data_IF_980974483313
#
_entry.id   IF_980974483313
#
_cell.length_a   1.000
_cell.length_b   1.000
_cell.length_c   1.000
_cell.angle_alpha   90.00
_cell.angle_beta   90.00
_cell.angle_gamma   90.00
#
_symmetry.space_group_name_H-M   'P 1'
#
loop_
_entity.id
_entity.type
_entity.pdbx_description
1 polymer ?
#
# COMPACT_ATOMS: atom_id res chain seq x y z
N UNK A 1 -18.89 -17.07 1.59
CA UNK A 1 -17.96 -16.50 2.30
C UNK A 1 -18.35 -15.07 3.48
N UNK A 2 -18.43 -15.59 4.49
CA UNK A 2 -19.12 -14.15 5.37
C UNK A 2 -18.43 -12.67 5.02
N UNK A 3 -19.14 -12.06 4.74
CA UNK A 3 -18.72 -10.07 4.41
C UNK A 3 -18.31 -9.66 5.27
N UNK A 4 -17.48 -9.90 6.08
CA UNK A 4 -16.50 -9.60 7.03
C UNK A 4 -16.46 -7.72 6.94
N UNK A 5 -16.31 -7.35 5.50
CA UNK A 5 -16.54 -5.55 5.16
C UNK A 5 -17.76 -4.74 5.18
N UNK A 6 -18.87 -6.22 5.15
CA UNK A 6 -20.22 -5.32 5.06
C UNK A 6 -20.69 -4.20 6.20
N UNK A 7 -21.11 -3.30 6.09
CA UNK A 7 -20.63 -2.42 7.57
C UNK A 7 -19.78 -1.63 7.33
N UNK A 8 -18.70 -1.94 7.39
CA UNK A 8 -17.81 -1.19 7.61
C UNK A 8 -17.25 -0.19 7.36
N UNK A 9 -17.12 0.78 8.00
CA UNK A 9 -15.75 2.27 7.17
C UNK A 9 -14.47 2.13 6.74
N UNK A 10 -14.08 1.95 5.55
CA UNK A 10 -12.95 1.70 5.36
C UNK A 10 -12.36 2.86 4.21
N UNK A 11 -11.15 3.37 5.15
CA UNK A 11 -10.56 4.49 4.44
C UNK A 11 -9.15 3.93 4.14
N UNK A 12 -9.12 4.66 2.72
CA UNK A 12 -8.12 3.78 1.76
C UNK A 12 -7.38 5.17 1.04
N UNK A 13 -5.82 5.14 1.65
CA UNK A 13 -5.19 6.21 0.75
C UNK A 13 -4.45 5.52 -0.84
N UNK A 14 -4.30 6.94 -1.87
CA UNK A 14 -4.02 6.44 -2.92
C UNK A 14 -5.10 5.98 -3.81
N UNK A 15 -6.43 6.50 -3.22
CA UNK A 15 -7.46 5.28 -3.81
C UNK A 15 -7.93 5.78 -5.28
N UNK A 16 -7.04 6.79 -6.10
CA UNK A 16 -7.33 7.75 -7.12
C UNK A 16 -6.77 6.61 -8.49
N UNK A 17 -6.52 5.29 -8.48
CA UNK A 17 -5.94 4.50 -9.27
C UNK A 17 -5.55 3.67 -8.96
N UNK A 18 -5.26 2.08 -9.51
CA UNK A 18 -4.35 1.00 -8.94
C UNK A 18 -5.27 -0.19 -7.88
N UNK A 19 -4.40 -0.17 -7.13
CA UNK A 19 -4.82 -1.16 -6.39
C UNK A 19 -5.79 -0.30 -5.18
N UNK A 20 -5.37 0.90 -4.84
CA UNK A 20 -6.26 1.35 -3.95
C UNK A 20 -7.62 1.44 -4.32
N UNK A 21 -7.94 1.93 -5.84
CA UNK A 21 -8.99 2.18 -6.62
C UNK A 21 -10.22 0.77 -6.84
N UNK A 22 -8.86 -0.24 -6.92
CA UNK A 22 -10.10 -1.40 -6.88
C UNK A 22 -10.06 -1.79 -5.83
N UNK A 23 -9.31 -1.37 -4.79
CA UNK A 23 -10.17 -2.06 -3.25
C UNK A 23 -11.64 -1.03 -3.16
N UNK A 24 -11.22 0.57 -3.39
CA UNK A 24 -12.63 1.05 -3.29
C UNK A 24 -13.67 0.34 -3.93
N UNK A 25 -13.57 -0.05 -5.15
CA UNK A 25 -14.96 -0.66 -5.56
C UNK A 25 -15.11 -1.87 -5.53
N UNK A 26 -14.10 -2.87 -4.82
CA UNK A 26 -14.31 -4.22 -4.65
C UNK A 26 -15.19 -4.49 -2.93
N UNK A 27 -14.39 -3.55 -2.35
CA UNK A 27 -15.12 -2.84 -0.65
C UNK A 27 -16.46 -2.32 -0.63
N UNK A 28 -16.66 -1.26 -1.44
CA UNK A 28 -17.77 -1.01 -1.66
C UNK A 28 -19.36 -2.06 -2.07
N UNK A 29 -18.33 -2.76 -3.36
CA UNK A 29 -19.62 -3.57 -3.35
C UNK A 29 -19.74 -5.21 -2.39
N UNK A 30 -19.44 -5.05 -1.85
CA UNK A 30 -19.25 -5.96 -0.48
C UNK A 30 -20.06 -5.12 0.63
N UNK A 31 -20.18 -4.31 0.31
CA UNK A 31 -21.09 -3.60 1.66
C UNK A 31 -20.65 -2.35 2.33
N UNK A 32 -19.29 -2.37 2.17
CA UNK A 32 -18.24 -1.34 2.96
C UNK A 32 -18.75 -0.15 3.11
N UNK A 33 -18.20 1.05 3.51
CA UNK A 33 -18.59 2.27 3.61
C UNK A 33 -17.02 3.25 3.36
N UNK A 34 -16.74 3.33 2.10
CA UNK A 34 -15.71 3.51 1.67
C UNK A 34 -15.40 4.90 2.17
N UNK A 35 -13.96 5.63 2.33
CA UNK A 35 -13.63 6.66 2.40
C UNK A 35 -12.27 6.69 1.32
N UNK A 36 -12.28 7.33 0.47
CA UNK A 36 -10.87 7.58 -0.54
C UNK A 36 -10.44 8.80 -0.23
N UNK A 37 -8.72 8.59 0.25
CA UNK A 37 -7.87 10.09 -0.36
C UNK A 37 -7.01 9.55 -0.99
N UNK A 38 -6.46 10.75 -2.13
CA UNK A 38 -5.55 11.11 -2.77
C UNK A 38 -5.84 12.42 -3.29
N UNK A 39 -4.49 12.71 -3.99
CA UNK A 39 -4.29 14.17 -4.41
C UNK A 39 -5.74 14.53 -5.47
N UNK A 40 -6.02 13.25 -6.29
CA UNK A 40 -6.32 13.92 -7.19
C UNK A 40 -8.59 13.92 -7.35
N UNK A 41 -8.57 15.05 -6.57
CA UNK A 41 -10.30 15.14 -5.83
C UNK A 41 -11.32 15.10 -7.19
N UNK A 42 -11.02 15.13 -9.03
CA UNK A 42 -11.63 14.73 -9.78
C UNK A 42 -11.65 13.37 -10.43
N UNK A 43 -10.80 13.11 -9.89
CA UNK A 43 -10.68 11.52 -9.30
C UNK A 43 -11.66 10.77 -8.83
N UNK A 44 -11.39 10.71 -7.02
CA UNK A 44 -12.19 10.85 -6.49
C UNK A 44 -13.46 11.00 -6.05
N UNK A 45 -13.67 11.89 -7.09
CA UNK A 45 -15.21 12.77 -7.10
C UNK A 45 -16.06 11.48 -8.10
N UNK A 46 -15.22 11.37 -9.21
CA UNK A 46 -16.14 10.33 -10.21
C UNK A 46 -16.10 9.00 -9.40
N UNK A 47 -15.18 8.33 -8.89
CA UNK A 47 -15.25 6.97 -8.40
C UNK A 47 -16.18 6.88 -7.03
N UNK A 48 -15.92 7.88 -5.89
CA UNK A 48 -17.54 8.01 -5.60
C UNK A 48 -18.94 7.92 -6.38
N UNK A 49 -19.15 9.31 -7.09
CA UNK A 49 -20.08 8.79 -8.29
C UNK A 49 -20.64 7.62 -8.76
N UNK A 50 -19.56 6.80 -9.17
CA UNK A 50 -19.75 5.85 -9.98
C UNK A 50 -20.66 4.27 -8.32
N UNK A 51 -19.81 4.42 -7.51
CA UNK A 51 -19.73 3.71 -6.45
C UNK A 51 -21.34 4.14 -5.73
N UNK A 52 -21.58 5.48 -5.63
CA UNK A 52 -22.65 5.75 -4.86
C UNK A 52 -23.87 5.08 -6.03
N UNK A 53 -23.70 5.60 -7.59
CA UNK A 53 -25.12 5.10 -8.71
C UNK A 53 -25.14 3.28 -8.17
N UNK A 54 -24.37 2.81 -8.18
CA UNK A 54 -24.17 1.33 -7.81
C UNK A 54 -24.90 0.96 -6.31
N UNK A 55 -25.32 1.45 -5.27
CA UNK A 55 -26.01 1.30 -4.27
C UNK A 55 -24.95 1.28 -3.18
N UNK A 56 -23.78 1.63 -3.33
CA UNK A 56 -22.84 2.09 -2.34
C UNK A 56 -22.46 3.19 -1.54
N UNK A 57 -21.79 2.95 -0.62
CA UNK A 57 -21.99 4.24 0.39
C UNK A 57 -20.47 5.09 0.20
N UNK A 58 -20.04 6.31 -0.21
CA UNK A 58 -18.28 6.89 -0.61
C UNK A 58 -18.52 7.57 -0.01
N UNK A 59 -17.63 8.31 0.18
CA UNK A 59 -17.11 9.28 0.52
C UNK A 59 -15.61 9.82 0.38
N UNK A 60 -14.82 10.78 -0.20
CA UNK A 60 -13.31 11.45 -0.49
C UNK A 60 -13.33 12.71 0.63
N UNK A 61 -11.61 12.77 0.47
CA UNK A 61 -10.88 13.77 0.88
C UNK A 61 -9.49 14.11 -0.46
N UNK A 62 -9.74 14.93 -0.58
CA UNK A 62 -8.34 15.55 -1.55
C UNK A 62 -7.31 15.24 -0.54
N UNK A 63 -6.01 14.42 -0.26
CA UNK A 63 -4.97 13.84 0.11
C UNK A 63 -3.77 13.45 -0.06
N UNK A 64 -2.88 14.57 0.27
CA UNK A 64 -1.52 14.49 0.09
C UNK A 64 -1.23 14.01 1.55
N UNK A 65 -0.64 12.74 1.60
CA UNK A 65 -0.08 11.75 2.58
C UNK A 65 1.01 12.58 3.72
N UNK A 66 2.01 13.17 2.58
CA UNK A 66 3.03 13.99 2.68
C UNK A 66 2.77 15.00 4.17
N UNK A 67 1.20 15.56 4.09
CA UNK A 67 0.67 16.60 4.68
C UNK A 67 0.17 15.87 6.21
N UNK A 68 0.24 16.54 7.15
CA UNK A 68 0.14 15.96 8.32
C UNK A 68 -1.66 16.37 8.16
N UNK A 69 -1.96 17.56 7.89
CA UNK A 69 -3.49 18.07 8.26
C UNK A 69 -4.36 17.88 6.93
N UNK A 70 -3.71 17.34 5.85
CA UNK A 70 -4.45 16.50 4.78
C UNK A 70 -4.68 15.11 5.44
N UNK A 71 -3.73 14.54 5.87
CA UNK A 71 -4.00 12.85 6.97
C UNK A 71 -4.85 13.09 7.81
N UNK A 72 -4.96 14.00 8.86
CA UNK A 72 -6.05 14.36 9.93
C UNK A 72 -7.38 14.95 8.87
N UNK A 73 -7.16 16.00 7.92
CA UNK A 73 -9.10 15.83 7.23
C UNK A 73 -9.33 14.66 6.71
N UNK A 74 -8.53 13.78 6.40
CA UNK A 74 -9.08 12.32 5.51
C UNK A 74 -9.55 11.64 6.68
N UNK A 75 -9.38 11.37 7.77
CA UNK A 75 -9.56 10.69 9.23
C UNK A 75 -11.10 11.32 9.62
N UNK A 76 -11.15 12.77 9.66
CA UNK A 76 -12.48 13.51 9.91
C UNK A 76 -13.60 13.82 8.92
N UNK A 77 -13.48 13.14 8.02
CA UNK A 77 -13.93 13.02 6.26
C UNK A 77 -14.93 12.07 7.14
N UNK A 78 -14.26 10.41 7.39
CA UNK A 78 -14.70 9.34 7.37
C UNK A 78 -15.64 9.29 8.68
N UNK A 79 -15.15 10.20 9.85
CA UNK A 79 -15.87 9.89 10.96
C UNK A 79 -16.94 10.91 10.69
N UNK A 80 -16.72 12.13 10.32
CA UNK A 80 -18.24 12.92 9.85
C UNK A 80 -19.01 12.59 9.24
N UNK A 81 -18.70 11.33 7.81
CA UNK A 81 -19.61 10.71 7.20
C UNK A 81 -20.14 9.47 7.84
N UNK A 82 -19.79 9.11 8.29
CA UNK A 82 -20.04 7.48 8.64
C UNK A 82 -19.76 6.72 10.24
N UNK A 83 -19.62 8.00 11.14
CA UNK A 83 -19.36 7.70 12.52
C UNK A 83 -17.78 7.53 13.07
N UNK A 84 -16.65 6.81 12.19
CA UNK A 84 -16.28 6.30 12.80
C UNK A 84 -14.93 5.53 11.73
N UNK A 85 -14.04 4.71 11.58
CA UNK A 85 -13.36 4.10 11.13
C UNK A 85 -13.00 2.11 12.02
N UNK A 86 -13.17 1.44 10.69
CA UNK A 86 -13.08 -0.18 11.06
C UNK A 86 -11.87 -0.21 10.75
N UNK A 87 -11.45 0.57 9.47
CA UNK A 87 -10.17 -0.01 8.36
C UNK A 87 -9.60 0.94 8.03
N UNK A 88 -8.34 0.85 8.29
CA UNK A 88 -7.54 2.03 7.85
C UNK A 88 -6.28 1.23 6.65
N UNK A 89 -6.18 1.74 5.84
CA UNK A 89 -5.66 1.26 4.38
C UNK A 89 -4.31 2.06 4.05
N UNK A 90 -2.74 2.11 4.69
CA UNK A 90 -2.36 3.10 3.88
C UNK A 90 -1.51 2.17 2.40
N UNK A 91 -2.57 2.80 1.39
CA UNK A 91 -1.98 2.16 0.09
C UNK A 91 -1.03 3.18 -0.98
N UNK A 92 -1.43 4.64 -0.49
CA UNK A 92 -0.46 5.18 -1.18
C UNK A 92 1.08 5.05 -0.98
N UNK A 93 1.56 5.59 -2.21
CA UNK A 93 3.14 5.08 -2.24
C UNK A 93 3.79 5.49 -3.88
N UNK A 94 4.77 5.42 -3.73
CA UNK A 94 5.64 5.55 -4.98
C UNK A 94 7.00 4.77 -5.60
N UNK A 95 7.28 4.53 -6.28
CA UNK A 95 8.33 3.72 -6.82
C UNK A 95 9.92 4.31 -6.96
N UNK A 96 10.66 3.86 -7.35
CA UNK A 96 12.07 4.20 -7.94
C UNK A 96 12.80 3.32 -8.78
N UNK A 97 13.26 3.53 -9.77
CA UNK A 97 14.60 3.02 -10.26
C UNK A 97 15.33 3.16 -10.89
N UNK A 98 16.76 3.28 -10.04
CA UNK A 98 18.07 3.52 -9.93
C UNK A 98 19.06 3.01 -9.22
N UNK A 99 19.73 2.92 -9.77
CA UNK A 99 21.20 2.48 -8.20
C UNK A 99 21.48 3.95 -7.69
N UNK A 100 22.07 3.34 -6.51
CA UNK A 100 22.19 4.34 -5.56
C UNK A 100 23.61 5.23 -5.76
N UNK A 101 24.46 5.10 -6.26
CA UNK A 101 25.45 5.49 -6.93
C UNK A 101 25.51 7.01 -7.72
N UNK A 102 23.94 6.71 -8.53
CA UNK A 102 23.41 7.69 -9.38
C UNK A 102 22.37 8.40 -9.13
N UNK A 103 21.87 8.27 -7.63
CA UNK A 103 20.72 8.62 -6.82
C UNK A 103 20.73 9.16 -6.50
N UNK A 104 20.11 10.77 -6.83
CA UNK A 104 19.58 12.50 -6.10
C UNK A 104 19.34 11.74 -4.91
N UNK A 105 19.46 12.59 -3.69
CA UNK A 105 18.99 11.96 -2.69
C UNK A 105 17.80 12.60 -2.19
N UNK A 106 17.40 13.60 -2.39
CA UNK A 106 15.62 14.08 -2.56
C UNK A 106 14.80 12.96 -3.02
N UNK A 107 15.30 11.97 -4.41
CA UNK A 107 14.00 11.08 -4.22
C UNK A 107 14.16 9.95 -3.10
N UNK A 108 15.01 9.87 -2.30
CA UNK A 108 15.17 8.72 -1.34
C UNK A 108 14.16 9.50 0.17
N UNK A 109 14.43 11.02 0.29
CA UNK A 109 13.59 11.46 0.96
C UNK A 109 11.85 11.63 1.08
N UNK A 110 11.47 11.99 -0.59
CA UNK A 110 9.94 11.87 -1.31
C UNK A 110 9.85 10.35 -1.32
N UNK A 111 10.52 9.34 -1.34
CA UNK A 111 9.88 7.79 -0.99
C UNK A 111 9.60 7.95 0.52
N UNK A 112 10.77 8.05 1.25
CA UNK A 112 10.48 8.03 2.56
C UNK A 112 9.29 9.20 3.36
N UNK A 113 8.47 10.14 2.63
CA UNK A 113 8.00 11.08 3.23
C UNK A 113 6.36 10.08 2.47
N UNK A 114 6.25 10.07 1.33
CA UNK A 114 4.71 9.24 0.59
C UNK A 114 4.82 7.65 1.43
N UNK A 115 5.85 6.63 1.15
CA UNK A 115 5.63 5.92 1.30
C UNK A 115 5.42 5.76 3.22
N UNK A 116 6.69 6.20 4.06
CA UNK A 116 6.45 6.23 5.28
C UNK A 116 5.71 6.85 6.07
N UNK A 117 6.10 8.35 6.28
CA UNK A 117 5.91 9.49 7.23
C UNK A 117 4.03 9.12 6.62
N UNK A 118 3.77 9.23 5.22
CA UNK A 118 1.99 8.93 4.88
C UNK A 118 1.26 7.76 5.80
N UNK A 119 2.26 6.85 5.96
CA UNK A 119 1.73 5.94 6.88
C UNK A 119 1.75 6.13 8.54
N UNK A 120 2.25 6.57 9.01
CA UNK A 120 2.60 7.02 10.43
C UNK A 120 1.65 8.31 10.50
N UNK A 121 1.39 9.38 9.68
CA UNK A 121 0.47 10.11 9.86
C UNK A 121 -1.19 9.68 10.12
N UNK A 122 -1.57 9.03 8.47
CA UNK A 122 -2.72 8.31 8.97
C UNK A 122 -2.82 7.42 9.93
N UNK A 123 -1.85 6.91 10.30
CA UNK A 123 -2.16 5.68 11.94
C UNK A 123 -2.12 6.48 12.76
N UNK A 124 -1.51 7.39 12.79
CA UNK A 124 -1.81 8.55 14.08
C UNK A 124 -2.89 9.17 14.21
N UNK A 125 -3.80 9.65 13.48
CA UNK A 125 -5.53 9.83 13.86
C UNK A 125 -5.91 8.94 13.63
N UNK A 126 -5.89 7.53 12.76
CA UNK A 126 -7.09 6.74 12.09
C UNK A 126 -7.13 5.50 14.12
N UNK A 127 -5.47 5.74 14.50
CA UNK A 127 -5.76 4.81 15.88
C UNK A 127 -6.38 4.52 16.99
N UNK A 128 -6.95 5.77 17.42
CA UNK A 128 -7.88 5.97 18.28
C UNK A 128 -9.41 5.66 18.01
N UNK A 129 -9.99 5.67 16.63
CA UNK A 129 -10.71 4.84 15.85
C UNK A 129 -10.80 3.52 16.25
N UNK A 130 -9.68 2.92 15.43
CA UNK A 130 -9.52 1.62 15.03
C UNK A 130 -9.65 0.85 16.43
N UNK A 131 -8.63 1.47 17.60
CA UNK A 131 -8.29 0.25 19.38
C UNK A 131 -10.33 0.95 19.35
N UNK A 132 -10.98 1.64 19.50
CA UNK A 132 -12.60 2.02 19.51
C UNK A 132 -12.98 0.47 19.30
N UNK A 133 -13.10 0.44 17.64
CA UNK A 133 -13.35 -0.64 16.71
C UNK A 133 -13.17 -2.10 17.18
N UNK A 134 -11.69 -1.97 17.79
CA UNK A 134 -10.80 -3.42 17.79
C UNK A 134 -10.78 -3.86 16.40
N UNK A 135 -10.56 -2.44 15.28
CA UNK A 135 -10.53 -2.54 13.69
C UNK A 135 -9.25 -3.16 13.20
N UNK A 136 -9.20 -2.90 12.06
CA UNK A 136 -7.91 -3.11 11.37
C UNK A 136 -7.01 -1.72 11.07
N UNK A 137 -5.93 -1.87 11.14
CA UNK A 137 -4.87 -1.11 10.18
C UNK A 137 -3.76 -1.76 9.58
N UNK A 138 -3.39 -1.84 8.04
CA UNK A 138 -3.30 -2.12 6.90
C UNK A 138 -2.22 -1.42 6.13
N UNK A 139 -1.31 -2.04 6.33
CA UNK A 139 0.09 -1.03 5.29
C UNK A 139 -0.14 -2.16 4.07
N UNK A 140 -0.35 -1.36 3.20
CA UNK A 140 0.37 -2.31 1.78
C UNK A 140 1.92 -1.78 1.59
N UNK A 141 2.92 -2.57 1.83
CA UNK A 141 3.99 -2.79 1.48
C UNK A 141 4.63 -3.29 0.68
N UNK A 142 5.28 -4.24 0.23
CA UNK A 142 6.13 -4.84 -1.08
C UNK A 142 6.70 -6.26 -0.82
N UNK A 143 7.04 -6.83 -1.41
CA UNK A 143 8.22 -8.04 -1.36
C UNK A 143 9.42 -7.19 -1.05
N UNK A 144 9.38 -5.98 -1.82
CA UNK A 144 10.33 -4.55 -1.00
C UNK A 144 10.96 -4.33 0.45
N UNK A 145 9.86 -4.74 0.94
CA UNK A 145 9.50 -4.23 2.34
C UNK A 145 10.11 -5.72 3.24
N UNK A 146 10.55 -6.92 2.37
CA UNK A 146 11.21 -7.73 3.39
C UNK A 146 12.53 -8.22 2.55
N UNK A 147 12.64 -8.12 1.50
CA UNK A 147 13.92 -8.04 1.01
C UNK A 147 14.29 -7.22 0.23
N UNK A 148 15.25 -6.74 0.20
CA UNK A 148 16.44 -5.35 -0.34
C UNK A 148 16.57 -5.76 -2.41
N UNK A 149 15.49 -5.03 -2.85
CA UNK A 149 15.53 -5.11 -4.15
C UNK A 149 16.49 -3.92 -4.92
N UNK A 150 17.77 -5.06 -5.68
CA UNK A 150 18.44 -4.15 -6.54
C UNK A 150 17.88 -2.73 -7.22
N UNK A 151 18.54 -1.68 -6.92
CA UNK A 151 17.91 -0.28 -8.35
C UNK A 151 16.76 0.40 -7.43
N UNK A 152 16.34 -0.10 -6.54
CA UNK A 152 15.27 -0.04 -5.86
C UNK A 152 15.29 0.47 -4.18
N UNK A 153 16.75 0.98 -3.89
CA UNK A 153 17.38 1.01 -2.89
C UNK A 153 16.26 1.89 -1.81
N UNK A 154 15.83 3.51 -2.40
CA UNK A 154 14.62 4.07 -1.68
C UNK A 154 13.70 3.75 -1.35
N UNK A 155 13.17 2.76 -1.68
CA UNK A 155 11.73 2.47 -2.24
C UNK A 155 12.16 0.91 -1.35
N UNK A 156 13.05 0.26 -1.26
CA UNK A 156 13.28 -0.98 -0.04
C UNK A 156 13.19 -0.50 1.08
N UNK A 157 13.90 0.50 1.18
CA UNK A 157 14.19 1.37 2.65
C UNK A 157 13.23 2.03 3.54
N UNK A 158 12.10 2.86 2.49
CA UNK A 158 10.75 3.03 2.82
C UNK A 158 10.03 2.09 3.25
N UNK A 159 9.50 1.00 2.88
CA UNK A 159 8.58 -0.31 2.58
C UNK A 159 9.17 -1.19 3.58
N UNK A 160 10.98 -1.21 4.23
CA UNK A 160 11.18 -1.75 5.41
C UNK A 160 10.75 -1.16 6.94
N UNK A 161 10.74 0.44 6.50
CA UNK A 161 10.54 1.51 7.55
C UNK A 161 9.02 1.11 7.96
N UNK A 162 8.15 1.22 7.02
CA UNK A 162 6.81 0.88 7.51
C UNK A 162 6.04 -0.38 7.85
N UNK A 163 6.91 -1.67 7.78
CA UNK A 163 6.97 -2.64 8.12
C UNK A 163 7.52 -2.81 9.67
N UNK A 164 8.22 -2.22 9.84
CA UNK A 164 9.19 -2.52 11.35
C UNK A 164 7.82 -1.44 12.08
N UNK A 165 7.66 -0.33 11.62
CA UNK A 165 7.01 0.82 12.50
C UNK A 165 5.09 -0.30 12.47
N UNK A 166 4.44 -0.81 11.59
CA UNK A 166 3.67 -1.67 11.26
C UNK A 166 3.35 -2.50 12.61
N UNK A 167 4.33 -3.64 12.47
CA UNK A 167 4.85 -4.85 13.68
C UNK A 167 4.81 -3.67 15.05
N UNK A 168 5.79 -2.93 15.22
CA UNK A 168 5.85 -2.54 16.67
C UNK A 168 4.32 -1.68 17.07
N UNK A 169 3.58 -1.15 16.16
CA UNK A 169 2.07 -1.04 16.31
C UNK A 169 1.20 -1.54 16.85
N UNK A 170 1.48 -3.26 16.36
CA UNK A 170 0.72 -4.61 16.71
C UNK A 170 1.09 -4.87 17.48
N UNK A 171 2.13 -4.65 18.03
CA UNK A 171 2.54 -5.38 19.79
C UNK A 171 2.39 -4.18 20.89
N UNK A 172 2.20 -2.91 20.64
CA UNK A 172 1.96 -2.06 21.38
C UNK A 172 0.08 -1.90 21.75
N UNK A 173 -0.48 -2.77 20.82
CA UNK A 173 -1.68 -2.59 20.50
C UNK A 173 -2.50 -3.91 21.24
N UNK A 174 -1.31 -5.09 21.57
CA UNK A 174 -2.12 -6.40 21.57
C UNK A 174 -3.31 -6.19 22.82
N UNK A 175 -3.16 -5.74 23.78
CA UNK A 175 -4.21 -5.93 24.32
C UNK A 175 -5.61 -4.94 24.31
N UNK A 176 -5.62 -4.47 23.28
CA UNK A 176 -6.53 -3.13 22.35
C UNK A 176 -7.30 -3.75 21.83
N UNK A 177 -6.90 -5.21 21.27
CA UNK A 177 -7.73 -6.06 19.91
C UNK A 177 -7.40 -5.58 18.82
N UNK A 178 -6.66 -4.42 18.53
CA UNK A 178 -6.19 -3.84 17.20
C UNK A 178 -5.84 -4.59 16.37
N UNK A 179 -6.18 -5.05 15.05
CA UNK A 179 -5.77 -5.77 13.83
C UNK A 179 -4.87 -4.97 12.93
N UNK A 180 -3.37 -5.41 12.91
CA UNK A 180 -2.57 -5.27 12.09
C UNK A 180 -2.24 -5.86 11.00
N UNK A 181 -1.81 -5.40 9.63
CA UNK A 181 -1.77 -6.62 8.78
C UNK A 181 -0.48 -5.72 7.53
N UNK A 182 0.93 -6.18 6.99
CA UNK A 182 1.35 -6.02 6.32
C UNK A 182 0.96 -6.68 5.49
N UNK A 183 0.56 -6.21 4.23
CA UNK A 183 0.33 -6.94 3.02
C UNK A 183 1.03 -6.76 2.09
N UNK A 184 1.89 -7.91 1.30
CA UNK A 184 3.32 -7.92 0.65
C UNK A 184 2.51 -8.07 -0.98
N UNK A 185 1.82 -7.39 -1.56
CA UNK A 185 2.12 -7.21 -3.53
C UNK A 185 3.77 -8.26 -3.96
N UNK A 186 3.69 -9.11 -5.14
CA UNK A 186 4.61 -8.74 -5.83
C UNK A 186 4.81 -7.58 -7.27
N UNK A 187 5.12 -8.37 -8.17
CA UNK A 187 4.74 -7.14 -9.34
C UNK A 187 3.37 -7.41 -9.54
N UNK A 188 2.78 -6.38 -9.52
CA UNK A 188 1.27 -5.90 -9.66
C UNK A 188 1.10 -4.89 -10.85
N UNK A 189 0.55 -5.74 -12.10
CA UNK A 189 -0.01 -4.68 -12.76
C UNK A 189 -0.76 -3.31 -12.25
N UNK A 190 -0.14 -1.73 -12.58
CA UNK A 190 -0.54 -0.42 -11.81
C UNK A 190 0.06 0.65 -12.08
N UNK A 191 -0.41 1.73 -11.94
CA UNK A 191 0.38 3.20 -12.91
C UNK A 191 1.87 3.34 -11.58
N UNK A 192 1.61 2.85 -10.59
CA UNK A 192 2.80 3.19 -9.63
C UNK A 192 4.32 2.44 -10.25
N UNK A 193 4.51 1.75 -11.78
CA UNK A 193 5.20 1.83 -12.07
C UNK A 193 5.78 2.25 -13.13
N UNK A 194 4.46 3.42 -14.29
CA UNK A 194 4.93 4.72 -15.26
C UNK A 194 5.50 5.42 -14.44
N UNK A 195 5.06 5.70 -13.00
CA UNK A 195 5.05 6.82 -12.02
C UNK A 195 6.56 6.74 -11.64
N UNK A 196 7.09 5.44 -11.40
CA UNK A 196 8.17 5.57 -10.56
C UNK A 196 9.12 6.36 -11.17
N UNK A 197 10.38 6.83 -10.10
CA UNK A 197 11.41 8.12 -9.79
C UNK A 197 12.76 7.28 -10.54
N UNK A 198 13.21 7.99 -11.33
CA UNK A 198 14.19 7.96 -12.11
C UNK A 198 15.51 8.13 -10.98
N UNK A 199 16.22 8.23 -11.65
CA UNK A 199 17.81 8.70 -10.40
C UNK A 199 17.68 10.16 -10.04
N UNK A 200 17.13 11.34 -10.78
CA UNK A 200 17.31 12.41 -10.91
C UNK A 200 15.34 13.08 -10.66
N UNK A 201 14.47 11.94 -9.76
CA UNK A 201 13.38 12.52 -9.56
C UNK A 201 12.44 12.26 -10.58
N UNK A 202 12.75 12.59 -11.86
CA UNK A 202 11.71 12.43 -12.93
C UNK A 202 10.80 10.74 -12.92
N UNK A 203 9.88 11.05 -13.80
CA UNK A 203 9.46 9.68 -14.10
C UNK A 203 9.56 8.96 -15.14
N UNK A 204 9.42 7.49 -14.73
CA UNK A 204 9.92 6.76 -15.79
C UNK A 204 9.57 6.50 -16.86
N UNK A 205 7.96 6.96 -16.88
CA UNK A 205 6.89 6.87 -18.18
C UNK A 205 6.97 5.35 -18.80
N UNK A 206 7.30 4.22 -18.36
CA UNK A 206 7.51 3.30 -19.04
C UNK A 206 7.80 1.88 -18.02
N UNK A 207 7.45 0.92 -18.38
CA UNK A 207 6.96 -0.61 -17.69
C UNK A 207 8.30 -1.44 -18.42
N UNK A 208 9.41 -1.91 -17.75
CA UNK A 208 10.25 -2.56 -18.10
C UNK A 208 9.94 -4.22 -17.76
N UNK A 209 8.53 -4.92 -17.68
CA UNK A 209 7.63 -5.61 -17.70
C UNK A 209 6.77 -6.16 -18.48
N UNK A 210 6.65 -7.25 -19.00
CA UNK A 210 5.27 -7.65 -19.35
C UNK A 210 4.05 -7.83 -18.12
N UNK A 211 2.67 -6.81 -18.62
CA UNK A 211 1.95 -6.83 -17.14
C UNK A 211 1.05 -7.84 -17.54
N UNK A 212 1.02 -8.73 -18.75
CA UNK A 212 0.24 -10.21 -18.21
C UNK A 212 0.67 -10.89 -17.66
N UNK A 213 1.37 -11.08 -17.20
CA UNK A 213 2.22 -11.92 -16.76
C UNK A 213 2.42 -11.54 -14.61
N UNK A 214 1.93 -10.32 -14.49
CA UNK A 214 1.68 -9.64 -13.03
C UNK A 214 0.36 -10.04 -12.26
N UNK A 215 0.56 -10.06 -11.12
CA UNK A 215 -1.35 -9.97 -10.48
C UNK A 215 -1.98 -8.51 -10.96
N UNK A 216 -2.92 -8.55 -11.16
CA UNK A 216 -4.12 -7.54 -11.28
C UNK A 216 -4.42 -7.01 -10.01
N UNK A 217 -4.54 -5.67 -9.93
CA UNK A 217 -4.94 -4.89 -8.90
C UNK A 217 -6.11 -5.64 -8.08
N UNK A 218 -7.24 -5.91 -8.88
CA UNK A 218 -8.37 -6.63 -8.15
C UNK A 218 -7.95 -7.94 -7.57
N UNK A 219 -7.28 -9.04 -8.03
CA UNK A 219 -6.14 -10.04 -7.62
C UNK A 219 -5.85 -9.44 -6.24
N UNK A 220 -4.64 -8.22 -6.21
CA UNK A 220 -4.34 -7.63 -4.86
C UNK A 220 -5.36 -7.23 -3.82
N UNK A 221 -6.66 -6.64 -4.49
CA UNK A 221 -7.94 -5.88 -3.76
C UNK A 221 -8.34 -7.11 -2.39
N UNK A 222 -8.54 -8.32 -3.09
CA UNK A 222 -9.31 -9.82 -3.18
C UNK A 222 -8.64 -10.39 -2.27
N UNK A 223 -7.27 -10.46 -2.13
CA UNK A 223 -5.90 -10.95 -1.34
C UNK A 223 -6.32 -10.00 -0.24
N UNK A 224 -6.09 -9.27 -0.21
CA UNK A 224 -5.96 -8.27 1.30
C UNK A 224 -7.60 -8.48 1.55
N UNK A 225 -8.63 -8.17 1.25
CA UNK A 225 -9.83 -8.25 1.68
C UNK A 225 -9.71 -9.81 2.58
N UNK A 226 -9.73 -10.82 2.30
CA UNK A 226 -9.39 -12.24 2.63
C UNK A 226 -8.25 -11.72 3.91
N UNK A 227 -7.37 -10.91 3.51
CA UNK A 227 -6.30 -11.10 4.65
C UNK A 227 -6.73 -10.26 6.44
N UNK A 228 -7.83 -9.36 5.93
CA UNK A 228 -8.62 -8.73 7.14
C UNK A 228 -9.43 -9.42 7.57
N UNK A 229 -10.44 -10.04 6.60
CA UNK A 229 -11.20 -10.95 7.28
C UNK A 229 -10.70 -12.50 7.99
N UNK A 230 -9.46 -12.91 7.76
CA UNK A 230 -8.83 -13.69 8.20
C UNK A 230 -7.84 -12.98 10.13
N UNK A 231 -7.44 -11.95 9.86
CA UNK A 231 -6.50 -11.11 10.98
C UNK A 231 -5.16 -11.64 10.51
N UNK A 232 -4.89 -11.71 9.39
CA UNK A 232 -3.54 -12.25 9.49
C UNK A 232 -2.83 -10.95 9.44
N UNK A 233 -1.09 -11.32 9.92
CA UNK A 233 -0.48 -10.29 10.69
C UNK A 233 0.38 -9.87 9.47
N UNK A 234 0.76 -11.09 8.11
CA UNK A 234 1.54 -10.68 7.08
C UNK A 234 1.03 -11.39 5.79
N UNK A 235 0.84 -11.24 4.67
CA UNK A 235 0.48 -11.42 3.57
C UNK A 235 1.08 -11.21 2.49
N UNK A 236 2.03 -12.20 1.94
CA UNK A 236 2.51 -12.56 0.98
C UNK A 236 1.58 -13.26 0.19
N UNK A 237 1.51 -12.20 -1.12
CA UNK A 237 0.21 -12.97 -2.13
C UNK A 237 1.02 -14.19 -3.38
N UNK A 238 2.34 -13.41 -3.41
CA UNK A 238 2.61 -14.52 -4.87
C UNK A 238 3.59 -15.45 -4.04
N UNK A 239 3.83 -16.77 -4.55
CA UNK A 239 4.50 -18.29 -4.04
C UNK A 239 6.09 -17.82 -4.12
N UNK A 240 6.58 -16.92 -5.38
CA UNK A 240 7.89 -16.88 -4.95
C UNK A 240 8.30 -15.94 -4.01
N UNK A 241 7.42 -14.81 -3.09
CA UNK A 241 7.34 -13.88 -2.66
C UNK A 241 7.27 -14.56 -1.34
N UNK A 242 6.99 -15.53 -1.06
CA UNK A 242 6.71 -16.79 0.21
C UNK A 242 7.78 -17.52 0.36
N UNK A 243 8.51 -18.01 -0.77
CA UNK A 243 9.38 -19.37 -0.82
C UNK A 243 10.95 -18.38 -0.52
N UNK A 244 10.62 -16.92 -1.24
CA UNK A 244 12.24 -16.08 -0.49
C UNK A 244 12.38 -15.42 0.32
N UNK A 245 10.66 -15.22 1.37
CA UNK A 245 10.58 -15.07 2.74
C UNK A 245 11.30 -16.18 3.57
N UNK A 246 11.37 -17.17 3.10
CA UNK A 246 11.41 -18.59 3.52
C UNK A 246 13.25 -19.06 3.32
N UNK A 247 13.41 -18.59 2.19
CA UNK A 247 14.83 -18.74 2.29
C UNK A 247 16.15 -17.85 2.57
N UNK A 248 15.67 -16.79 2.58
CA UNK A 248 16.37 -15.66 2.96
C UNK A 248 16.67 -16.26 4.43
N UNK A 249 15.90 -16.63 5.57
CA UNK A 249 16.03 -17.17 6.93
C UNK A 249 17.76 -18.02 6.84
N UNK A 250 17.63 -18.55 5.87
CA UNK A 250 18.80 -19.93 6.13
C UNK A 250 20.00 -19.70 5.01
N UNK A 251 19.59 -19.34 4.04
CA UNK A 251 20.53 -19.00 2.83
C UNK A 251 20.23 -17.10 2.46
N UNK A 252 20.42 -16.46 2.96
CA UNK A 252 20.38 -14.79 2.46
C UNK A 252 21.54 -15.12 1.11
N UNK A 253 22.83 -15.32 1.45
CA UNK A 253 23.39 -14.58 0.05
C UNK A 253 23.24 -15.43 -1.56
N UNK A 254 22.03 -16.67 -1.31
CA UNK A 254 21.71 -17.46 -2.32
C UNK A 254 20.34 -16.39 -2.75
N UNK A 255 19.22 -16.10 -1.92
CA UNK A 255 18.52 -14.69 -2.13
C UNK A 255 19.29 -13.77 -3.02
N UNK A 256 20.45 -13.21 -2.16
CA UNK A 256 20.75 -11.93 -2.97
C UNK A 256 21.16 -12.12 -4.59
N UNK A 257 22.16 -13.35 -4.58
CA UNK A 257 22.36 -13.53 -6.27
C UNK A 257 21.12 -14.00 -7.01
N UNK A 258 19.93 -14.31 -6.59
CA UNK A 258 18.86 -14.60 -7.61
C UNK A 258 18.27 -13.40 -7.55
N UNK A 259 18.14 -12.28 -6.65
CA UNK A 259 17.38 -10.95 -7.00
C UNK A 259 18.35 -10.65 -8.08
N UNK A 260 19.98 -10.32 -7.91
CA UNK A 260 20.79 -9.85 -8.55
C UNK A 260 20.30 -10.47 -10.11
N UNK A 261 20.66 -11.34 -10.26
CA UNK A 261 20.08 -12.08 -11.55
C UNK A 261 18.90 -11.61 -12.17
N UNK A 262 17.67 -11.72 -11.26
CA UNK A 262 17.07 -11.82 -12.13
C UNK A 262 16.51 -10.19 -12.56
N UNK A 263 16.57 -9.35 -11.96
CA UNK A 263 17.15 -7.55 -11.92
C UNK A 263 17.84 -7.25 -13.14
N UNK A 264 19.05 -8.02 -13.77
CA UNK A 264 20.20 -7.74 -13.90
C UNK A 264 18.90 -7.98 -15.58
N UNK A 265 18.58 -8.76 -15.73
CA UNK A 265 17.81 -9.50 -16.98
C UNK A 265 16.09 -8.35 -17.19
N UNK A 266 15.86 -7.90 -16.38
CA UNK A 266 15.36 -7.03 -16.97
C UNK A 266 15.43 -5.69 -17.87
N UNK A 267 14.44 -5.23 -18.99
CA UNK A 267 15.06 -4.04 -19.99
C UNK A 267 15.24 -2.96 -19.58
N UNK A 268 16.21 -2.52 -20.02
CA UNK A 268 17.15 -1.59 -19.40
C UNK A 268 17.27 -1.09 -18.07
N UNK A 269 17.82 -2.29 -17.78
CA UNK A 269 18.75 -2.80 -16.51
C UNK A 269 19.64 -1.78 -15.86
N UNK A 270 19.22 -0.94 -14.88
CA UNK A 270 20.66 -0.37 -14.45
C UNK A 270 21.80 -0.41 -14.37
N UNK A 271 21.97 -2.19 -14.09
CA UNK A 271 23.03 -2.75 -14.14
C UNK A 271 24.20 -3.18 -15.68
N UNK A 272 23.86 -2.68 -16.76
CA UNK A 272 24.30 -2.76 -17.75
C UNK A 272 25.18 -1.66 -18.37
#
# INVERSE_FOLDING_TARGET
MSNKLNGKVVVITGASSGIGEAMAREYAAMGAKVVLGARQADKLETLCKEITAKGGKAAWSATDVTKVEDCERLIKTAVEAFGGIDVMICNAGISMRALFDDLDLSVLHRLMDVNFWGTVYCTKFALPYLQRSKGSLVGISSVAGIHGLPGRTGYSASKFAMTGFLETIRVENLKKGLHVMVACPGFTASNVRFSALTADGSQQGSTPREEGKMMTAEQVAHIVAKGIARRKRLCLMEAEGRATHFVKKFAPALVDKLFYWVMSKEPNSPFK
#
